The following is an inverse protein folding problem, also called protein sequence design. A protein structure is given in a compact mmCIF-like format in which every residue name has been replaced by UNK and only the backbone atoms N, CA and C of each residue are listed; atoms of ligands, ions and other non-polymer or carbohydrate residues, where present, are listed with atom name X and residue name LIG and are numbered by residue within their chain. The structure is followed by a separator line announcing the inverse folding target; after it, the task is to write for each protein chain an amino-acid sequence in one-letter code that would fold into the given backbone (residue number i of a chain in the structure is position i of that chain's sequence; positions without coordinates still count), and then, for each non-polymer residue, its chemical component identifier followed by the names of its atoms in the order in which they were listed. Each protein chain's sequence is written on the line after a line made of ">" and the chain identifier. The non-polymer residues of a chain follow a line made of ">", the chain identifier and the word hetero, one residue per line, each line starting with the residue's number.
data_IF_453778804406
#
_entry.id   IF_453778804406
#
_cell.length_a   1.000
_cell.length_b   1.000
_cell.length_c   1.000
_cell.angle_alpha   90.00
_cell.angle_beta   90.00
_cell.angle_gamma   90.00
#
_symmetry.space_group_name_H-M   'P 1'
#
loop_
_entity.id
_entity.type
_entity.pdbx_description
1 polymer ?
#
# COMPACT_ATOMS: atom_id res chain seq x y z
N UNK A 1 -61.93 -7.52 11.93
CA UNK A 1 -61.17 -8.91 11.50
C UNK A 1 -59.93 -8.03 11.01
N UNK A 2 -59.11 -7.78 11.31
CA UNK A 2 -58.00 -6.55 10.52
C UNK A 2 -57.37 -7.45 9.28
N UNK A 3 -57.22 -7.24 7.58
CA UNK A 3 -57.05 -7.63 7.02
C UNK A 3 -55.56 -6.85 6.43
N UNK A 4 -54.60 -6.89 7.36
CA UNK A 4 -53.24 -6.24 6.99
C UNK A 4 -51.85 -7.19 7.68
N UNK A 5 -51.63 -8.48 7.34
CA UNK A 5 -50.71 -9.41 7.72
C UNK A 5 -49.39 -9.93 6.33
N UNK A 6 -49.70 -9.01 5.40
CA UNK A 6 -49.13 -9.84 4.25
C UNK A 6 -47.88 -8.71 3.79
N UNK A 7 -47.73 -7.37 4.17
CA UNK A 7 -46.92 -6.80 3.48
C UNK A 7 -45.72 -5.63 3.75
N UNK A 8 -45.30 -6.46 4.82
CA UNK A 8 -44.01 -6.07 5.41
C UNK A 8 -42.69 -7.30 5.37
N UNK A 9 -42.79 -8.38 4.72
CA UNK A 9 -41.83 -9.29 3.98
C UNK A 9 -40.59 -8.77 3.57
N UNK A 10 -40.95 -8.17 2.03
CA UNK A 10 -40.27 -7.62 0.97
C UNK A 10 -38.99 -6.94 0.87
N UNK A 11 -39.14 -5.99 2.10
CA UNK A 11 -38.31 -4.97 1.47
C UNK A 11 -36.76 -5.22 2.60
N UNK A 12 -36.52 -6.36 3.19
CA UNK A 12 -35.78 -6.66 4.04
C UNK A 12 -34.74 -7.53 3.25
N UNK A 13 -35.28 -7.88 2.21
CA UNK A 13 -34.49 -8.56 1.07
C UNK A 13 -33.44 -8.01 0.03
N UNK A 14 -33.84 -6.40 0.34
CA UNK A 14 -32.79 -5.71 -0.74
C UNK A 14 -31.51 -5.26 -0.47
N UNK A 15 -31.43 -5.42 1.04
CA UNK A 15 -30.10 -4.30 1.48
C UNK A 15 -28.98 -5.63 2.09
N UNK A 16 -29.40 -6.79 1.60
CA UNK A 16 -28.12 -7.98 1.64
C UNK A 16 -27.00 -7.86 0.73
N UNK A 17 -26.98 -6.84 -0.74
CA UNK A 17 -26.33 -6.88 -1.63
C UNK A 17 -25.33 -5.93 -2.21
N UNK A 18 -25.09 -5.15 -0.42
CA UNK A 18 -24.05 -4.29 -0.62
C UNK A 18 -22.68 -4.94 0.49
N UNK A 19 -22.53 -5.68 0.27
CA UNK A 19 -21.56 -5.97 1.15
C UNK A 19 -20.58 -6.92 0.16
N UNK A 20 -20.07 -6.75 -0.93
CA UNK A 20 -18.74 -7.19 -1.57
C UNK A 20 -18.28 -5.78 -2.06
N UNK A 21 -17.53 -5.35 -1.47
CA UNK A 21 -15.63 -4.76 -1.77
C UNK A 21 -15.16 -5.11 -1.23
N UNK A 22 -14.33 -6.15 -1.33
CA UNK A 22 -13.55 -7.37 -1.13
C UNK A 22 -12.37 -7.11 -2.18
N UNK A 23 -11.38 -6.46 -2.30
CA UNK A 23 -9.68 -6.59 -3.16
C UNK A 23 -10.12 -8.15 -3.42
N UNK A 24 -10.48 -8.26 -4.79
CA UNK A 24 -10.74 -9.44 -5.26
C UNK A 24 -9.39 -10.25 -5.44
N UNK A 25 -8.24 -10.25 -4.44
CA UNK A 25 -7.03 -11.53 -4.14
C UNK A 25 -7.09 -12.74 -5.02
N UNK A 26 -8.29 -13.50 -5.54
CA UNK A 26 -9.06 -14.41 -6.00
C UNK A 26 -7.99 -15.49 -7.38
N UNK A 27 -7.39 -13.98 -8.13
CA UNK A 27 -6.64 -14.62 -9.09
C UNK A 27 -5.29 -13.88 -9.13
N UNK A 28 -4.24 -13.88 -7.83
CA UNK A 28 -3.31 -13.97 -7.79
C UNK A 28 -1.88 -15.29 -8.50
N UNK A 29 -1.05 -15.19 -9.09
CA UNK A 29 -0.23 -15.73 -9.73
C UNK A 29 1.21 -15.52 -9.23
N UNK A 30 2.01 -16.78 -8.56
CA UNK A 30 3.43 -16.62 -8.23
C UNK A 30 4.87 -15.94 -9.40
N UNK A 31 4.67 -14.48 -9.03
CA UNK A 31 5.80 -14.38 -10.34
C UNK A 31 7.15 -14.98 -9.67
N UNK A 32 7.67 -15.92 -10.89
CA UNK A 32 9.18 -16.69 -10.18
C UNK A 32 10.39 -16.61 -11.44
N UNK A 33 10.31 -15.37 -12.48
CA UNK A 33 10.66 -15.31 -13.27
C UNK A 33 11.63 -13.93 -12.93
N UNK A 34 12.68 -13.71 -13.85
CA UNK A 34 13.60 -12.40 -13.56
C UNK A 34 12.75 -11.30 -13.40
N UNK A 35 11.50 -10.97 -13.56
CA UNK A 35 10.62 -9.93 -12.90
C UNK A 35 10.59 -10.05 -10.97
N UNK A 36 10.88 -10.88 -10.47
CA UNK A 36 10.51 -11.29 -9.15
C UNK A 36 11.74 -10.24 -8.62
N UNK A 37 13.37 -10.48 -9.37
CA UNK A 37 14.47 -9.70 -8.57
C UNK A 37 14.29 -8.30 -9.09
N UNK A 38 13.78 -7.85 -10.37
CA UNK A 38 13.82 -6.42 -10.68
C UNK A 38 12.58 -5.81 -9.50
N UNK A 39 11.09 -6.42 -9.62
CA UNK A 39 10.18 -5.96 -8.58
C UNK A 39 10.89 -5.79 -7.14
N UNK A 40 11.61 -6.65 -6.39
CA UNK A 40 11.99 -6.49 -5.53
C UNK A 40 13.21 -5.85 -4.96
N UNK A 41 14.28 -5.07 -6.04
CA UNK A 41 14.98 -4.14 -5.90
C UNK A 41 14.11 -3.09 -5.98
N UNK A 42 13.01 -3.11 -7.05
CA UNK A 42 12.58 -1.53 -7.04
C UNK A 42 11.98 -0.94 -5.75
N UNK A 43 11.34 -1.96 -5.19
CA UNK A 43 10.54 -1.70 -3.63
C UNK A 43 11.29 -1.19 -2.53
N UNK A 44 12.37 -2.04 -2.78
CA UNK A 44 13.75 -2.09 -1.83
C UNK A 44 14.15 -0.30 -1.76
N UNK A 45 14.40 -0.01 -2.87
CA UNK A 45 14.71 0.91 -3.71
C UNK A 45 13.89 2.01 -3.16
N UNK A 46 12.65 2.11 -2.96
CA UNK A 46 11.72 3.29 -2.59
C UNK A 46 11.67 3.28 -1.39
N UNK A 47 11.54 2.18 -0.42
CA UNK A 47 11.81 2.05 0.77
C UNK A 47 12.65 2.92 1.55
N UNK A 48 14.07 2.92 1.07
CA UNK A 48 15.32 3.34 1.75
C UNK A 48 14.79 4.97 1.10
N UNK A 49 14.64 5.34 -0.69
CA UNK A 49 14.55 6.31 -0.55
C UNK A 49 13.26 7.17 0.32
N UNK A 50 12.53 6.39 0.65
CA UNK A 50 10.82 7.28 1.04
C UNK A 50 11.57 7.59 2.60
N UNK A 51 12.72 6.38 3.62
CA UNK A 51 13.04 7.04 5.01
C UNK A 51 13.81 8.37 4.87
N UNK A 52 14.83 8.25 3.47
CA UNK A 52 15.31 9.40 3.18
C UNK A 52 14.55 10.52 3.05
N UNK A 53 13.05 10.40 1.86
CA UNK A 53 12.86 11.71 2.05
C UNK A 53 12.35 12.41 3.66
N UNK A 54 11.52 11.13 4.32
CA UNK A 54 10.72 11.60 5.59
C UNK A 54 11.53 11.97 6.49
N UNK A 55 12.88 11.88 6.74
CA UNK A 55 13.79 12.69 7.36
C UNK A 55 14.21 14.09 6.54
N UNK A 56 14.53 14.42 5.16
CA UNK A 56 14.69 15.33 5.05
C UNK A 56 13.44 16.02 4.27
N UNK A 57 12.66 15.42 4.26
CA UNK A 57 11.65 16.35 4.18
C UNK A 57 11.41 16.98 2.56
N UNK A 58 12.58 15.73 1.36
CA UNK A 58 12.78 15.82 0.16
C UNK A 58 11.67 14.97 -0.56
N UNK A 59 10.44 15.41 -0.48
CA UNK A 59 9.45 14.44 -1.42
C UNK A 59 9.65 14.50 -2.63
N UNK A 60 10.24 15.12 -3.94
CA UNK A 60 10.85 14.86 -4.86
C UNK A 60 11.02 13.80 -5.47
N UNK A 61 12.25 13.11 -4.46
CA UNK A 61 12.92 11.89 -4.72
C UNK A 61 12.21 10.54 -5.10
N UNK A 62 10.89 10.99 -4.50
CA UNK A 62 9.95 9.43 -4.69
C UNK A 62 8.88 9.94 -5.81
N UNK A 63 8.72 10.91 -6.85
CA UNK A 63 8.30 11.15 -7.48
C UNK A 63 8.68 10.25 -8.74
N UNK A 64 10.20 9.74 -9.10
CA UNK A 64 10.08 8.42 -9.88
C UNK A 64 9.68 7.03 -9.50
N UNK A 65 9.11 6.81 -8.09
CA UNK A 65 8.34 5.63 -8.34
C UNK A 65 6.90 5.63 -8.09
N UNK A 66 6.03 6.72 -7.93
CA UNK A 66 5.02 7.06 -7.79
C UNK A 66 4.10 7.50 -8.88
N UNK A 67 2.71 7.17 -9.12
CA UNK A 67 1.91 7.86 -9.86
C UNK A 67 1.40 8.85 -9.52
N UNK A 68 1.65 10.36 -10.50
CA UNK A 68 1.40 11.48 -10.21
C UNK A 68 -0.47 11.61 -9.92
N UNK A 69 -0.78 12.35 -9.23
CA UNK A 69 -2.07 12.98 -8.86
C UNK A 69 -3.29 11.95 -8.73
N UNK A 70 -2.74 10.57 -8.57
CA UNK A 70 -3.54 10.07 -7.53
C UNK A 70 -3.25 10.44 -5.61
N UNK A 71 -4.63 9.19 -4.71
CA UNK A 71 -4.92 9.97 -3.63
C UNK A 71 -3.38 9.31 -2.93
N UNK A 72 -2.76 8.15 -3.38
CA UNK A 72 -1.77 8.00 -2.55
C UNK A 72 -0.54 8.89 -2.59
N UNK A 73 -0.22 9.39 -3.76
CA UNK A 73 0.86 10.25 -4.11
C UNK A 73 0.52 11.46 -3.29
N UNK A 74 -0.62 12.26 -3.30
CA UNK A 74 -1.10 13.53 -2.10
C UNK A 74 -0.85 13.35 -0.72
N UNK A 75 -0.98 11.52 -0.14
CA UNK A 75 -1.04 11.45 1.44
C UNK A 75 0.14 10.91 1.48
N UNK A 76 0.98 10.50 0.98
CA UNK A 76 2.11 10.19 0.99
C UNK A 76 3.28 11.34 1.06
N UNK A 77 2.88 12.40 0.33
CA UNK A 77 2.84 13.73 0.13
C UNK A 77 3.26 14.59 1.16
N UNK A 78 1.65 14.40 1.78
CA UNK A 78 1.86 15.56 3.25
C UNK A 78 1.77 14.67 4.20
N UNK A 79 2.33 13.44 4.21
CA UNK A 79 3.13 12.60 5.51
C UNK A 79 4.08 12.88 5.38
N UNK A 80 4.92 12.80 4.55
CA UNK A 80 6.98 13.88 4.43
C UNK A 80 6.79 14.99 4.82
N UNK A 81 5.95 15.94 4.75
CA UNK A 81 5.54 17.18 4.52
C UNK A 81 5.56 17.66 6.24
N UNK A 82 4.06 16.87 6.21
CA UNK A 82 4.16 17.00 8.00
C UNK A 82 4.99 16.59 9.10
N UNK A 83 5.44 15.20 9.40
CA UNK A 83 6.46 14.68 9.47
C UNK A 83 7.70 15.62 9.88
N UNK A 84 8.53 15.71 8.44
CA UNK A 84 9.64 16.98 8.80
C UNK A 84 9.17 18.44 9.43
N UNK A 85 8.10 18.78 9.35
CA UNK A 85 7.71 19.58 10.30
C UNK A 85 7.59 19.47 11.49
N UNK A 86 6.88 18.41 12.07
CA UNK A 86 7.10 18.15 13.30
C UNK A 86 8.46 17.85 13.96
N UNK A 87 9.80 17.83 12.53
CA UNK A 87 11.09 17.52 13.04
C UNK A 87 11.16 15.77 13.73
N UNK A 88 10.00 14.89 13.43
CA UNK A 88 10.07 13.45 13.63
C UNK A 88 11.37 13.02 12.64
N UNK A 89 11.42 11.67 12.86
CA UNK A 89 12.85 11.09 12.42
C UNK A 89 12.55 9.74 11.99
N UNK A 90 12.66 8.99 10.85
CA UNK A 90 12.65 7.60 10.83
C UNK A 90 14.14 6.74 10.15
N UNK A 91 14.23 5.56 11.16
CA UNK A 91 15.51 4.40 10.39
C UNK A 91 14.49 3.22 9.93
N UNK A 92 14.72 2.67 9.03
CA UNK A 92 14.62 1.53 8.80
C UNK A 92 15.59 0.44 9.15
N UNK A 93 15.03 -0.64 10.12
CA UNK A 93 15.33 -1.43 10.80
C UNK A 93 15.84 -2.46 10.05
N UNK A 94 14.46 -2.90 9.31
CA UNK A 94 14.71 -4.23 8.35
C UNK A 94 13.45 -3.57 7.48
N UNK A 95 13.73 -4.80 6.35
CA UNK A 95 12.83 -4.70 4.84
C UNK A 95 13.10 -5.94 4.05
N UNK A 96 12.11 -6.87 4.36
CA UNK A 96 11.90 -8.05 3.68
C UNK A 96 10.78 -8.37 2.74
N UNK A 97 11.38 -8.59 1.81
CA UNK A 97 10.32 -8.92 0.87
C UNK A 97 10.15 -10.64 0.21
N UNK A 98 8.87 -10.70 0.77
CA UNK A 98 8.62 -12.26 0.53
C UNK A 98 8.42 -12.82 -0.29
N UNK A 99 7.25 -12.25 -1.18
CA UNK A 99 6.49 -12.78 -2.66
C UNK A 99 5.91 -12.07 -3.60
N UNK A 100 6.55 -12.17 -4.66
CA UNK A 100 5.81 -11.36 -5.65
C UNK A 100 4.30 -12.17 -6.57
N UNK A 101 3.11 -11.27 -6.36
CA UNK A 101 2.45 -11.69 -7.38
C UNK A 101 2.36 -10.72 -8.35
N UNK A 102 1.23 -12.11 -9.68
CA UNK A 102 1.11 -10.71 -11.04
C UNK A 102 -0.41 -11.66 -10.88
N UNK A 103 -1.66 -10.33 -10.89
CA UNK A 103 -3.40 -10.57 -11.50
C UNK A 103 -3.52 -10.57 -12.89
N UNK A 104 -4.13 -10.71 -13.33
CA UNK A 104 -4.57 -11.38 -15.12
C UNK A 104 -4.32 -10.22 -15.80
N UNK A 105 -4.59 -8.92 -14.89
CA UNK A 105 -4.17 -7.51 -15.97
C UNK A 105 -2.93 -6.96 -15.87
N UNK A 106 -1.97 -8.00 -14.72
CA UNK A 106 -0.50 -7.70 -15.45
C UNK A 106 0.25 -6.71 -14.30
N UNK A 107 -0.96 -6.15 -13.53
CA UNK A 107 -0.51 -5.76 -12.49
C UNK A 107 0.27 -6.47 -11.31
N UNK A 108 1.25 -6.22 -10.29
CA UNK A 108 2.43 -6.61 -9.54
C UNK A 108 1.64 -6.40 -8.18
N UNK A 109 2.05 -7.60 -7.02
CA UNK A 109 1.80 -7.44 -5.87
C UNK A 109 2.91 -7.70 -5.59
N UNK A 110 3.09 -6.66 -4.35
CA UNK A 110 4.28 -7.13 -2.93
C UNK A 110 3.98 -7.34 -1.66
N UNK A 111 4.01 -8.34 -1.44
CA UNK A 111 4.26 -8.61 0.15
C UNK A 111 5.45 -8.52 0.78
N UNK A 112 5.64 -7.77 1.17
CA UNK A 112 6.78 -7.41 2.43
C UNK A 112 6.61 -7.03 4.30
N UNK A 113 7.29 -7.64 5.22
CA UNK A 113 7.53 -7.51 6.06
C UNK A 113 8.72 -5.97 6.16
N UNK A 114 7.97 -4.89 7.09
CA UNK A 114 8.94 -3.91 7.28
C UNK A 114 9.31 -3.27 8.56
N UNK A 115 10.23 -3.24 9.29
CA UNK A 115 10.49 -2.69 10.64
C UNK A 115 11.31 -1.70 10.75
N UNK A 116 11.04 -0.40 11.29
CA UNK A 116 11.24 1.07 11.11
C UNK A 116 11.03 1.36 12.81
N UNK A 117 12.31 2.46 13.35
CA UNK A 117 12.03 3.00 14.45
C UNK A 117 11.68 4.36 13.97
N UNK A 118 10.46 5.08 14.72
CA UNK A 118 10.32 6.17 14.24
C UNK A 118 10.57 7.21 15.82
N UNK A 119 10.95 8.16 15.70
CA UNK A 119 11.13 9.18 16.96
C UNK A 119 10.53 10.58 16.40
N UNK A 120 9.15 10.41 17.29
CA UNK A 120 8.49 11.55 17.60
C UNK A 120 8.65 12.42 18.92
N UNK A 121 8.80 13.41 18.98
CA UNK A 121 8.82 13.90 20.64
C UNK A 121 9.82 13.65 20.79
N UNK A 122 11.05 13.27 20.72
CA UNK A 122 12.24 12.85 21.58
C UNK A 122 11.78 11.21 21.47
N UNK A 123 10.94 10.63 21.74
CA UNK A 123 10.63 9.46 21.83
C UNK A 123 10.59 8.29 20.86
N UNK A 124 11.61 7.48 20.79
CA UNK A 124 11.83 6.20 19.67
C UNK A 124 10.37 5.12 19.85
N UNK A 125 9.61 4.68 19.00
CA UNK A 125 9.23 3.90 18.90
C UNK A 125 9.05 3.06 17.68
N UNK A 126 9.39 1.86 17.81
CA UNK A 126 9.27 0.64 17.15
C UNK A 126 8.15 0.16 16.45
N UNK A 127 7.88 0.57 15.27
CA UNK A 127 6.93 -0.43 14.17
C UNK A 127 7.25 -1.50 13.18
N UNK A 128 6.43 -2.83 13.60
CA UNK A 128 6.59 -3.94 12.44
C UNK A 128 5.40 -3.43 11.62
N UNK A 129 5.02 -4.06 10.54
CA UNK A 129 3.97 -4.08 9.86
C UNK A 129 4.55 -5.29 8.77
N UNK A 130 3.25 -5.70 8.41
CA UNK A 130 3.08 -6.95 6.76
C UNK A 130 2.63 -5.94 6.02
N UNK A 131 3.19 -5.52 5.10
CA UNK A 131 2.62 -4.18 3.99
C UNK A 131 2.53 -5.61 2.61
N UNK A 132 1.33 -4.94 2.18
CA UNK A 132 1.24 -5.20 0.47
C UNK A 132 1.32 -4.19 -0.43
N UNK A 133 2.61 -3.88 -1.34
CA UNK A 133 2.64 -3.19 -2.27
C UNK A 133 1.70 -3.79 -3.57
N UNK A 134 1.53 -2.59 -4.20
CA UNK A 134 0.35 -2.45 -5.63
C UNK A 134 1.07 -1.89 -6.48
N UNK A 135 1.96 -3.08 -7.94
CA UNK A 135 2.63 -1.84 -9.11
C UNK A 135 2.05 -2.02 -9.92
N UNK A 136 2.00 -0.93 -10.66
CA UNK A 136 1.46 -1.22 -12.28
C UNK A 136 2.76 -0.91 -13.33
N UNK A 137 2.66 -1.49 -14.25
CA UNK A 137 3.99 -1.66 -15.21
C UNK A 137 4.05 0.29 -15.79
N UNK A 138 4.95 1.15 -15.80
CA UNK A 138 5.06 2.00 -16.27
C UNK A 138 5.54 2.00 -17.58
N UNK A 139 6.08 2.97 -18.14
CA UNK A 139 6.57 2.92 -19.67
C UNK A 139 7.90 2.32 -19.63
N UNK A 140 8.42 1.91 -20.97
CA UNK A 140 9.67 1.26 -20.60
C UNK A 140 10.31 0.49 -19.67
N UNK A 141 9.79 -0.53 -19.42
CA UNK A 141 10.18 -1.36 -17.97
C UNK A 141 9.96 -1.18 -16.70
N UNK A 142 9.39 0.34 -16.54
CA UNK A 142 9.71 0.91 -15.24
C UNK A 142 8.34 0.27 -14.00
N UNK A 143 8.41 0.18 -13.17
CA UNK A 143 7.43 0.62 -12.47
C UNK A 143 6.74 1.64 -11.84
N UNK A 144 5.84 1.47 -10.89
CA UNK A 144 4.71 2.22 -10.87
C UNK A 144 4.35 2.28 -9.35
N UNK A 145 4.22 2.25 -7.95
CA UNK A 145 3.57 2.04 -6.78
C UNK A 145 2.32 3.13 -6.97
N UNK A 146 1.49 2.03 -7.21
CA UNK A 146 -0.27 2.43 -6.80
C UNK A 146 -0.55 2.91 -5.56
N UNK A 147 -0.28 2.12 -4.60
CA UNK A 147 -0.84 2.33 -3.37
C UNK A 147 0.13 1.01 -2.60
N UNK A 148 0.03 1.10 -1.32
CA UNK A 148 0.44 0.47 -0.18
C UNK A 148 -0.31 0.30 0.95
N UNK A 149 -0.81 -1.58 1.00
CA UNK A 149 -1.55 -1.35 2.12
C UNK A 149 -1.52 -2.39 3.38
N UNK A 150 -1.98 -2.14 4.28
CA UNK A 150 -1.28 -3.61 5.35
C UNK A 150 -2.33 -5.28 5.07
N UNK A 151 -0.78 -5.71 5.10
CA UNK A 151 -2.04 -7.28 4.99
C UNK A 151 -2.65 -7.59 6.57
N UNK A 152 -3.66 -7.94 6.54
CA UNK A 152 -4.10 -8.67 7.74
C UNK A 152 -3.67 -9.82 7.66
N UNK A 153 -3.30 -10.37 9.01
CA UNK A 153 -2.83 -11.59 9.14
C UNK A 153 -3.85 -12.18 9.81
#
# INVERSE_FOLDING_TARGET
>A
MNKYWIRTSMVFLILSILAACGSDDTNLTLVTDEREDLVREFVTEYKETMVEAYNTGNFNELEPFLITNNSFYHSLRRYVSDSHSEGNTKELLDFQVHQVFEDPEGDLYVDATERVEVIEHGQANEVERDVRFELTKGGADSFRIVTIRHVKS
#
